data_IF_664101210975
#
_entry.id   IF_664101210975
#
_cell.length_a   1.000
_cell.length_b   1.000
_cell.length_c   1.000
_cell.angle_alpha   90.00
_cell.angle_beta   90.00
_cell.angle_gamma   90.00
#
_symmetry.space_group_name_H-M   'P 1'
#
loop_
_entity.id
_entity.type
_entity.pdbx_description
1 polymer ?
#
# COMPACT_ATOMS: atom_id res chain seq x y z
N UNK A 1 -31.54 -24.72 -45.16
CA UNK A 1 -30.96 -22.95 -44.44
C UNK A 1 -31.48 -22.34 -43.72
N UNK A 2 -31.06 -22.69 -42.61
CA UNK A 2 -30.60 -22.25 -41.54
C UNK A 2 -31.08 -20.69 -41.81
N UNK A 3 -30.97 -20.38 -39.92
CA UNK A 3 -30.75 -20.51 -38.84
C UNK A 3 -31.46 -19.52 -38.02
N UNK A 4 -32.05 -19.75 -37.09
CA UNK A 4 -31.28 -19.62 -35.48
C UNK A 4 -31.32 -18.02 -35.58
N UNK A 5 -31.78 -17.70 -34.36
CA UNK A 5 -31.71 -16.41 -33.80
C UNK A 5 -32.63 -16.00 -32.13
N UNK A 6 -32.73 -17.05 -31.42
CA UNK A 6 -33.68 -16.92 -30.06
C UNK A 6 -32.73 -16.77 -28.93
N UNK A 7 -32.44 -15.53 -28.64
CA UNK A 7 -31.28 -14.93 -27.81
C UNK A 7 -32.62 -14.72 -26.55
N UNK A 8 -32.20 -15.83 -25.73
CA UNK A 8 -32.69 -16.02 -24.09
C UNK A 8 -31.14 -15.45 -23.69
N UNK A 9 -31.25 -13.89 -23.09
CA UNK A 9 -30.36 -13.44 -22.30
C UNK A 9 -31.04 -13.80 -21.32
N UNK A 10 -30.74 -14.99 -20.16
CA UNK A 10 -30.82 -15.15 -18.48
C UNK A 10 -29.23 -14.56 -18.12
N UNK A 11 -29.62 -13.32 -18.15
CA UNK A 11 -28.55 -12.71 -17.04
C UNK A 11 -28.81 -12.98 -15.44
N UNK A 12 -29.09 -14.46 -14.89
CA UNK A 12 -27.96 -14.71 -14.11
C UNK A 12 -27.38 -14.06 -13.47
N UNK A 13 -26.79 -13.03 -12.81
CA UNK A 13 -26.06 -12.48 -11.58
C UNK A 13 -26.23 -13.26 -10.44
N UNK A 14 -25.65 -14.64 -10.46
CA UNK A 14 -25.08 -15.24 -9.61
C UNK A 14 -23.67 -14.71 -9.28
N UNK A 15 -24.43 -14.10 -8.02
CA UNK A 15 -23.18 -13.31 -6.99
C UNK A 15 -22.45 -14.65 -6.49
N UNK A 16 -21.36 -14.93 -7.12
CA UNK A 16 -20.60 -15.94 -7.47
C UNK A 16 -19.82 -14.92 -6.00
N UNK A 17 -19.89 -15.95 -4.83
CA UNK A 17 -19.55 -15.35 -3.53
C UNK A 17 -17.89 -15.78 -4.01
N UNK A 18 -16.99 -14.79 -3.87
CA UNK A 18 -15.24 -15.62 -4.15
C UNK A 18 -15.05 -15.89 -2.69
N UNK A 19 -14.85 -17.17 -2.76
CA UNK A 19 -14.41 -17.68 -1.57
C UNK A 19 -12.98 -17.95 -0.84
N UNK A 20 -13.00 -16.72 -0.59
CA UNK A 20 -10.99 -16.05 -0.77
C UNK A 20 -10.81 -17.11 0.28
N UNK A 21 -9.51 -18.05 -0.06
CA UNK A 21 -8.84 -18.93 0.93
C UNK A 21 -8.76 -18.31 1.80
N UNK A 22 -9.13 -19.03 3.10
CA UNK A 22 -8.38 -18.00 4.42
C UNK A 22 -6.52 -18.53 4.82
N UNK A 23 -6.09 -17.24 4.95
CA UNK A 23 -4.80 -17.84 5.47
C UNK A 23 -4.40 -17.93 6.47
N UNK A 24 -3.31 -18.64 7.31
CA UNK A 24 -2.63 -19.09 8.10
C UNK A 24 -3.28 -18.55 9.50
N UNK A 25 -3.21 -16.74 9.20
CA UNK A 25 -3.57 -16.18 10.05
C UNK A 25 -4.87 -15.59 10.43
N UNK A 26 -5.39 -15.37 9.24
CA UNK A 26 -7.18 -15.72 9.02
C UNK A 26 -7.53 -16.83 10.45
N UNK A 27 -6.62 -18.46 9.56
CA UNK A 27 -7.37 -19.64 10.75
C UNK A 27 -7.06 -19.60 12.16
N UNK A 28 -5.98 -18.58 12.63
CA UNK A 28 -5.40 -18.41 13.81
C UNK A 28 -6.87 -17.89 14.36
N UNK A 29 -6.80 -16.81 14.37
CA UNK A 29 -7.82 -15.51 14.90
C UNK A 29 -9.20 -16.40 14.87
N UNK A 30 -10.03 -17.28 13.94
CA UNK A 30 -11.01 -17.79 13.62
C UNK A 30 -10.73 -18.84 14.96
N UNK A 31 -9.92 -19.66 15.22
CA UNK A 31 -9.69 -20.44 16.24
C UNK A 31 -9.75 -19.89 17.25
N UNK A 32 -8.92 -18.25 17.41
CA UNK A 32 -9.09 -18.01 18.62
C UNK A 32 -10.53 -17.68 19.29
N UNK A 33 -11.19 -17.03 18.37
CA UNK A 33 -12.67 -16.40 18.55
C UNK A 33 -13.17 -17.80 19.03
N UNK A 34 -13.32 -18.53 18.28
CA UNK A 34 -14.22 -19.63 18.69
C UNK A 34 -13.81 -20.84 20.08
N UNK A 35 -12.53 -20.66 20.44
CA UNK A 35 -12.14 -21.08 21.62
C UNK A 35 -12.64 -20.21 22.45
N UNK A 36 -12.92 -18.66 22.33
CA UNK A 36 -13.19 -17.92 23.52
C UNK A 36 -14.07 -17.74 23.37
N UNK A 37 -15.70 -18.14 22.82
CA UNK A 37 -17.22 -18.22 22.53
C UNK A 37 -16.84 -19.54 23.56
N UNK A 38 -16.73 -20.69 22.97
CA UNK A 38 -16.57 -22.03 23.93
C UNK A 38 -16.07 -21.53 25.35
N UNK A 39 -15.33 -20.94 25.56
CA UNK A 39 -14.92 -20.83 27.25
C UNK A 39 -16.00 -19.94 27.45
N UNK A 40 -16.30 -18.96 27.11
CA UNK A 40 -17.51 -18.12 27.39
C UNK A 40 -18.79 -19.31 27.93
N UNK A 41 -18.87 -19.63 26.83
CA UNK A 41 -19.92 -20.47 26.98
C UNK A 41 -19.64 -21.93 28.19
N UNK A 42 -18.35 -22.13 28.29
CA UNK A 42 -18.08 -23.52 29.28
C UNK A 42 -18.22 -22.53 30.83
N UNK A 43 -18.56 -21.10 30.70
CA UNK A 43 -18.05 -21.06 32.33
C UNK A 43 -19.97 -20.34 32.95
N UNK A 44 -21.25 -20.31 32.15
CA UNK A 44 -21.87 -20.32 32.38
C UNK A 44 -22.21 -21.92 33.08
N UNK A 45 -22.09 -22.21 34.15
CA UNK A 45 -22.49 -23.53 34.95
C UNK A 45 -23.35 -23.45 35.29
N UNK A 46 -24.75 -24.48 34.64
CA UNK A 46 -25.68 -24.95 35.09
C UNK A 46 -25.63 -24.81 36.81
N UNK A 47 -24.62 -25.22 37.37
CA UNK A 47 -25.02 -25.13 38.59
C UNK A 47 -25.18 -23.57 39.63
N UNK A 48 -24.18 -22.78 38.98
CA UNK A 48 -24.38 -21.46 39.16
C UNK A 48 -25.92 -21.03 39.03
N UNK A 49 -26.58 -21.22 37.75
CA UNK A 49 -27.87 -21.08 37.91
C UNK A 49 -29.06 -21.40 38.27
N UNK A 50 -28.72 -22.92 39.17
CA UNK A 50 -29.60 -23.51 40.08
C UNK A 50 -29.62 -22.69 40.82
N UNK A 51 -28.54 -22.39 41.86
CA UNK A 51 -28.45 -21.43 42.77
C UNK A 51 -28.76 -20.10 43.13
N UNK A 52 -28.76 -19.31 41.85
CA UNK A 52 -29.81 -18.15 41.92
C UNK A 52 -30.67 -18.26 41.21
N UNK A 53 -31.46 -19.31 40.94
CA UNK A 53 -33.20 -20.05 40.52
C UNK A 53 -33.27 -20.95 41.75
N UNK A 54 -33.62 -20.57 42.93
CA UNK A 54 -33.79 -21.97 43.83
C UNK A 54 -35.15 -22.35 43.66
N UNK A 55 -35.92 -21.35 43.85
CA UNK A 55 -37.60 -20.90 43.73
C UNK A 55 -37.80 -22.05 42.66
N UNK A 56 -37.48 -21.76 41.61
CA UNK A 56 -37.71 -22.10 40.16
C UNK A 56 -36.77 -23.67 40.20
N UNK A 57 -36.24 -24.01 40.58
CA UNK A 57 -35.04 -24.82 40.39
C UNK A 57 -36.16 -25.90 41.55
N UNK A 58 -36.61 -25.73 43.04
CA UNK A 58 -37.38 -26.73 43.16
C UNK A 58 -39.06 -26.96 42.91
N UNK A 59 -39.61 -26.13 42.15
CA UNK A 59 -40.58 -26.55 41.71
C UNK A 59 -40.72 -27.15 40.12
N UNK A 60 -39.91 -27.07 39.59
CA UNK A 60 -39.56 -27.50 37.88
C UNK A 60 -38.02 -27.38 37.91
N UNK A 61 -37.19 -28.93 37.90
CA UNK A 61 -35.94 -28.42 37.75
C UNK A 61 -35.79 -28.80 36.53
N UNK A 62 -36.67 -29.63 35.77
CA UNK A 62 -36.85 -29.95 34.30
C UNK A 62 -36.83 -28.62 33.66
N UNK A 63 -37.83 -27.84 33.98
CA UNK A 63 -37.80 -26.70 32.88
C UNK A 63 -36.90 -26.06 33.05
N UNK A 64 -36.26 -25.81 34.47
CA UNK A 64 -34.64 -24.46 34.55
C UNK A 64 -33.92 -25.42 33.57
N UNK A 65 -33.35 -26.13 33.96
CA UNK A 65 -31.99 -27.03 33.08
C UNK A 65 -32.65 -26.62 31.37
N UNK A 66 -33.91 -27.21 31.24
CA UNK A 66 -33.95 -26.84 29.28
C UNK A 66 -33.53 -25.62 29.07
N UNK A 67 -34.15 -24.60 30.32
CA UNK A 67 -34.16 -22.83 30.06
C UNK A 67 -32.69 -22.63 29.88
N UNK A 68 -31.68 -23.51 30.29
CA UNK A 68 -30.15 -23.33 31.11
C UNK A 68 -29.54 -23.16 29.57
N UNK A 69 -30.25 -25.20 28.92
CA UNK A 69 -29.67 -25.47 27.52
C UNK A 69 -30.00 -24.49 26.12
N UNK A 70 -30.97 -23.66 26.31
CA UNK A 70 -31.50 -22.96 25.37
C UNK A 70 -30.87 -21.63 25.53
N UNK A 71 -30.93 -21.13 26.45
CA UNK A 71 -29.95 -19.95 26.70
C UNK A 71 -28.36 -19.93 26.55
N UNK A 72 -27.76 -21.35 26.63
CA UNK A 72 -26.48 -21.12 26.42
C UNK A 72 -26.71 -21.76 24.70
N UNK A 73 -27.59 -22.31 24.32
CA UNK A 73 -27.26 -22.81 22.81
C UNK A 73 -27.69 -21.39 22.16
N UNK A 74 -28.46 -20.60 22.14
CA UNK A 74 -28.67 -19.58 21.33
C UNK A 74 -27.47 -18.44 21.76
N UNK A 75 -26.61 -18.55 22.83
CA UNK A 75 -26.35 -17.41 23.38
C UNK A 75 -24.79 -17.73 21.97
N UNK A 76 -24.73 -18.99 22.13
CA UNK A 76 -23.25 -19.54 21.04
C UNK A 76 -23.46 -19.50 19.61
N UNK A 77 -24.69 -19.70 19.74
CA UNK A 77 -25.28 -19.44 17.89
C UNK A 77 -25.10 -18.07 17.52
N UNK A 78 -25.81 -17.15 18.57
CA UNK A 78 -25.67 -15.62 17.97
C UNK A 78 -24.41 -14.87 18.58
N UNK A 79 -23.35 -15.22 19.02
CA UNK A 79 -21.95 -14.84 18.78
C UNK A 79 -21.32 -15.49 17.91
N UNK A 80 -21.14 -16.84 17.38
CA UNK A 80 -20.44 -17.71 15.96
C UNK A 80 -21.15 -16.67 14.98
N UNK A 81 -22.75 -16.48 14.52
CA UNK A 81 -23.21 -15.90 13.71
C UNK A 81 -22.72 -14.42 13.55
N UNK A 82 -22.74 -13.35 14.68
CA UNK A 82 -22.44 -12.44 14.78
C UNK A 82 -21.06 -12.11 14.44
N UNK A 83 -19.66 -12.98 14.56
CA UNK A 83 -18.65 -13.20 14.10
C UNK A 83 -18.57 -12.82 12.66
N UNK A 84 -19.04 -14.28 12.15
CA UNK A 84 -18.82 -14.86 11.34
C UNK A 84 -19.57 -13.62 9.84
N UNK A 85 -20.68 -12.66 10.85
CA UNK A 85 -21.33 -11.37 9.72
C UNK A 85 -20.11 -10.34 10.09
N UNK A 86 -19.52 -9.99 10.96
CA UNK A 86 -18.76 -9.27 11.17
C UNK A 86 -17.13 -9.11 10.38
N UNK A 87 -16.95 -10.78 9.72
CA UNK A 87 -15.69 -11.00 9.40
C UNK A 87 -16.32 -10.69 7.42
N UNK A 88 -16.96 -10.92 7.38
CA UNK A 88 -18.21 -10.50 5.82
C UNK A 88 -18.06 -9.16 5.76
N UNK A 89 -18.76 -8.59 6.64
CA UNK A 89 -18.73 -6.74 6.59
C UNK A 89 -17.50 -6.27 6.53
N UNK A 90 -16.30 -6.23 6.91
CA UNK A 90 -15.25 -5.90 7.47
C UNK A 90 -14.32 -6.45 6.63
N UNK A 91 -14.55 -6.94 5.52
CA UNK A 91 -13.45 -8.08 4.87
C UNK A 91 -12.30 -8.91 5.17
N UNK A 92 -12.02 -8.95 6.72
CA UNK A 92 -10.98 -9.02 7.15
C UNK A 92 -10.37 -10.24 6.65
N UNK A 93 -11.07 -11.09 6.40
CA UNK A 93 -10.20 -12.20 5.01
C UNK A 93 -9.66 -11.91 4.44
N UNK A 94 -9.80 -10.45 3.67
CA UNK A 94 -8.78 -10.40 2.41
C UNK A 94 -7.90 -9.34 3.14
N UNK A 95 -8.20 -8.88 4.22
CA UNK A 95 -7.00 -8.08 5.28
C UNK A 95 -5.97 -8.80 5.99
N UNK A 96 -6.72 -9.76 6.16
CA UNK A 96 -5.53 -10.78 7.29
C UNK A 96 -4.70 -11.58 6.03
N UNK A 97 -5.32 -11.87 4.60
CA UNK A 97 -4.59 -12.71 3.77
C UNK A 97 -3.71 -11.13 2.90
N UNK A 98 -4.24 -10.24 2.72
CA UNK A 98 -2.79 -9.12 2.57
C UNK A 98 -1.82 -9.18 3.25
N UNK A 99 -2.17 -8.86 4.62
CA UNK A 99 -1.45 -8.94 5.53
C UNK A 99 -0.20 -10.09 5.60
N UNK A 100 -0.74 -11.42 5.43
CA UNK A 100 0.21 -12.69 5.30
C UNK A 100 1.08 -12.41 4.27
N UNK A 101 0.93 -12.06 3.19
CA UNK A 101 1.77 -11.41 2.17
C UNK A 101 2.74 -10.71 2.00
N UNK A 102 2.00 -9.65 3.07
CA UNK A 102 3.39 -8.67 3.37
C UNK A 102 4.15 -9.41 4.24
N UNK A 103 3.76 -10.30 5.01
CA UNK A 103 4.81 -10.26 6.34
C UNK A 103 5.73 -11.47 5.56
N UNK A 104 5.04 -12.43 3.95
CA UNK A 104 6.12 -13.26 3.64
C UNK A 104 7.12 -12.23 3.00
N UNK A 105 6.95 -11.12 2.44
CA UNK A 105 7.91 -10.37 1.58
C UNK A 105 8.41 -9.92 2.34
N UNK A 106 7.71 -8.71 3.39
CA UNK A 106 8.66 -8.77 4.88
C UNK A 106 10.13 -9.83 5.07
N UNK A 107 10.07 -11.07 5.40
CA UNK A 107 10.66 -12.08 6.05
C UNK A 107 11.83 -12.00 5.33
N UNK A 108 12.22 -11.63 4.27
CA UNK A 108 13.48 -11.80 3.84
C UNK A 108 14.40 -10.35 3.88
N UNK A 109 13.52 -9.14 4.79
CA UNK A 109 15.05 -8.26 5.12
C UNK A 109 15.18 -8.49 6.72
N UNK A 110 16.53 -8.35 6.93
CA UNK A 110 17.32 -8.48 8.46
C UNK A 110 17.49 -7.31 9.11
N UNK A 111 16.90 -6.04 7.95
CA UNK A 111 16.86 -4.70 8.67
C UNK A 111 15.49 -4.29 9.20
N UNK A 112 15.36 -3.70 10.73
CA UNK A 112 13.97 -3.45 11.19
C UNK A 112 13.43 -2.34 10.29
N UNK A 113 11.94 -2.65 10.07
CA UNK A 113 11.39 -1.94 8.96
C UNK A 113 11.18 -0.61 9.49
N UNK A 114 11.01 0.41 9.02
CA UNK A 114 10.79 1.62 8.99
C UNK A 114 9.63 2.14 9.86
N UNK A 115 9.45 2.86 10.90
CA UNK A 115 8.09 3.02 11.84
C UNK A 115 8.05 4.90 11.95
N UNK A 116 6.86 5.44 11.97
CA UNK A 116 6.67 6.45 12.37
C UNK A 116 7.54 7.11 12.95
N UNK A 117 7.92 8.69 12.89
CA UNK A 117 8.71 9.01 14.01
C UNK A 117 8.26 9.76 15.05
N UNK A 118 6.61 9.85 14.32
CA UNK A 118 5.79 10.87 15.43
C UNK A 118 5.86 12.52 14.89
N UNK A 119 7.23 12.36 14.11
CA UNK A 119 6.82 14.08 13.06
C UNK A 119 6.61 13.85 12.42
N UNK A 120 5.25 14.60 11.64
CA UNK A 120 5.27 14.03 10.29
C UNK A 120 5.82 14.60 9.25
N UNK A 121 6.79 15.72 9.19
CA UNK A 121 7.46 16.14 8.31
C UNK A 121 8.73 15.37 7.82
N UNK A 122 9.25 14.80 8.63
CA UNK A 122 9.90 13.39 9.10
C UNK A 122 9.88 13.05 7.96
N UNK A 123 8.30 11.92 7.93
CA UNK A 123 7.55 10.80 7.83
C UNK A 123 7.46 11.52 6.20
N UNK A 124 7.27 12.43 5.99
CA UNK A 124 6.50 12.46 4.50
C UNK A 124 8.32 12.94 3.93
N UNK A 125 8.77 13.41 4.23
CA UNK A 125 10.06 13.26 3.48
C UNK A 125 10.30 12.28 2.91
N UNK A 126 10.58 11.06 4.02
CA UNK A 126 11.15 9.85 3.94
C UNK A 126 10.06 9.45 2.85
N UNK A 127 8.71 9.02 3.07
CA UNK A 127 8.05 8.72 1.67
C UNK A 127 8.12 8.89 0.54
N UNK A 128 8.48 10.25 0.11
CA UNK A 128 8.72 11.14 -0.91
C UNK A 128 10.10 10.89 -1.23
N UNK A 129 10.68 10.42 -0.74
CA UNK A 129 12.03 10.55 -0.80
C UNK A 129 12.75 10.17 -2.37
N UNK A 130 12.22 8.88 -2.39
CA UNK A 130 12.44 7.65 -3.86
C UNK A 130 12.43 8.70 -5.01
N UNK A 131 11.26 9.21 -4.88
CA UNK A 131 10.92 9.81 -6.29
C UNK A 131 11.51 11.12 -6.54
N UNK A 132 11.90 12.13 -5.39
CA UNK A 132 12.84 12.71 -5.94
C UNK A 132 14.51 12.88 -5.58
N UNK A 133 14.64 10.89 -5.64
CA UNK A 133 15.91 10.82 -5.74
C UNK A 133 15.86 10.71 -7.46
N UNK A 134 15.11 10.10 -8.06
CA UNK A 134 14.81 9.83 -9.57
C UNK A 134 14.85 11.57 -10.03
N UNK A 135 14.17 12.62 -9.59
CA UNK A 135 13.91 13.61 -10.53
C UNK A 135 15.53 14.20 -10.13
N UNK A 136 15.80 14.07 -8.92
CA UNK A 136 17.17 14.92 -8.74
C UNK A 136 18.27 14.22 -9.84
N UNK A 137 18.49 12.83 -9.90
CA UNK A 137 19.52 12.34 -10.86
C UNK A 137 18.83 12.85 -12.05
N UNK A 138 17.58 12.71 -12.76
CA UNK A 138 17.50 13.31 -14.30
C UNK A 138 17.81 15.35 -14.37
N UNK A 139 17.52 15.70 -13.06
CA UNK A 139 18.31 17.45 -13.37
C UNK A 139 19.61 17.25 -13.40
N UNK A 140 20.02 16.63 -12.93
CA UNK A 140 21.97 16.75 -12.81
C UNK A 140 22.14 16.05 -13.55
N UNK A 141 21.55 15.19 -14.47
CA UNK A 141 22.06 14.99 -16.19
C UNK A 141 22.21 16.31 -16.92
N UNK A 142 21.11 16.74 -17.05
CA UNK A 142 20.66 17.72 -18.09
C UNK A 142 21.42 18.59 -17.61
N UNK A 143 21.97 19.21 -16.40
CA UNK A 143 22.64 20.42 -15.79
C UNK A 143 23.92 19.93 -16.37
N UNK A 144 24.65 18.71 -16.08
CA UNK A 144 26.01 18.09 -17.25
C UNK A 144 25.77 18.22 -18.47
N UNK A 145 24.82 18.03 -19.20
CA UNK A 145 24.95 18.20 -20.77
C UNK A 145 24.98 19.44 -21.11
N UNK A 146 24.76 20.56 -20.35
CA UNK A 146 24.06 21.80 -20.39
C UNK A 146 25.66 22.51 -20.20
N UNK A 147 26.45 22.47 -19.19
CA UNK A 147 27.57 22.81 -18.71
C UNK A 147 28.65 22.52 -20.12
N UNK A 148 28.61 21.34 -20.45
CA UNK A 148 29.41 20.87 -21.61
C UNK A 148 29.71 20.94 -22.41
N UNK A 149 27.94 21.68 -22.84
CA UNK A 149 27.46 22.22 -24.62
C UNK A 149 28.46 23.38 -24.54
N UNK A 150 27.99 24.41 -23.36
CA UNK A 150 28.57 25.53 -22.80
C UNK A 150 29.51 25.84 -22.66
N UNK A 151 31.32 25.07 -22.21
CA UNK A 151 31.93 24.92 -22.44
C UNK A 151 32.47 24.51 -23.89
N UNK A 152 32.12 23.63 -24.62
CA UNK A 152 32.45 23.58 -26.12
C UNK A 152 31.78 25.22 -27.04
N UNK A 153 30.80 25.92 -26.60
CA UNK A 153 30.40 27.07 -27.14
C UNK A 153 31.30 28.08 -26.56
N UNK A 154 31.88 28.36 -25.43
CA UNK A 154 33.26 29.28 -25.15
C UNK A 154 34.68 28.87 -25.86
N UNK A 155 34.49 28.16 -26.00
CA UNK A 155 36.09 27.69 -26.62
C UNK A 155 35.53 27.74 -27.97
N UNK A 156 34.60 27.56 -28.65
CA UNK A 156 34.57 28.36 -30.09
C UNK A 156 34.49 29.90 -30.56
N UNK A 157 33.92 30.27 -28.88
CA UNK A 157 33.93 31.96 -29.20
C UNK A 157 35.32 32.18 -28.69
N UNK A 158 36.01 32.29 -28.26
CA UNK A 158 37.49 31.90 -27.79
C UNK A 158 38.60 31.84 -28.58
N UNK A 159 37.72 30.50 -29.44
CA UNK A 159 38.92 30.49 -30.87
C UNK A 159 38.27 31.81 -31.70
N UNK A 160 37.30 31.61 -31.81
CA UNK A 160 37.03 32.69 -32.84
C UNK A 160 37.51 34.23 -32.52
N UNK A 161 37.42 34.72 -31.67
CA UNK A 161 38.01 35.85 -30.91
C UNK A 161 39.42 36.18 -31.18
N UNK A 162 39.83 35.01 -31.00
CA UNK A 162 41.31 34.60 -30.98
C UNK A 162 41.32 35.41 -32.92
N UNK A 163 41.02 34.47 -33.86
CA UNK A 163 41.19 34.81 -35.22
C UNK A 163 40.58 36.07 -35.95
N UNK A 164 39.82 36.43 -35.12
CA UNK A 164 39.47 38.25 -35.62
C UNK A 164 40.19 39.42 -34.71
N UNK A 165 40.74 39.28 -33.98
CA UNK A 165 42.19 40.29 -33.39
C UNK A 165 43.04 39.66 -34.31
N UNK A 166 43.18 38.47 -34.97
CA UNK A 166 44.72 38.57 -35.75
C UNK A 166 44.70 39.04 -36.80
N UNK A 167 43.12 38.78 -37.82
CA UNK A 167 42.83 39.31 -38.70
C UNK A 167 43.36 41.30 -38.46
N UNK A 168 42.14 41.61 -37.66
CA UNK A 168 42.45 43.03 -37.06
C UNK A 168 44.25 43.61 -36.98
N UNK A 169 44.93 42.95 -36.78
CA UNK A 169 46.06 43.33 -36.48
C UNK A 169 47.28 43.51 -37.30
N UNK A 170 46.19 42.38 -38.98
CA UNK A 170 47.00 42.36 -39.97
C UNK A 170 46.61 43.21 -40.97
N UNK A 171 44.93 43.57 -40.65
CA UNK A 171 44.54 44.87 -40.95
C UNK A 171 45.37 46.39 -40.54
N UNK A 172 45.47 46.30 -39.12
CA UNK A 172 46.07 47.78 -38.71
C UNK A 172 47.84 48.04 -39.80
N UNK A 173 48.48 46.47 -39.47
CA UNK A 173 49.67 46.18 -40.43
C UNK A 173 49.73 47.10 -41.84
N UNK A 174 48.98 46.11 -42.62
CA UNK A 174 48.33 46.99 -43.59
C UNK A 174 47.91 48.52 -43.84
N UNK A 175 46.92 48.68 -43.15
CA UNK A 175 46.87 50.57 -43.24
C UNK A 175 48.15 51.22 -43.07
N UNK A 176 49.08 50.76 -41.96
CA UNK A 176 50.24 51.64 -41.53
C UNK A 176 51.29 51.48 -43.23
N UNK A 177 51.04 50.32 -43.58
CA UNK A 177 52.16 50.23 -44.94
C UNK A 177 51.63 51.32 -45.74
N UNK A 178 50.09 51.39 -46.09
CA UNK A 178 49.49 52.25 -46.72
C UNK A 178 49.57 53.74 -46.37
N UNK A 179 49.32 53.72 -45.65
CA UNK A 179 49.51 55.32 -44.88
C UNK A 179 51.51 55.88 -45.05
N UNK A 180 52.76 54.62 -45.01
CA UNK A 180 54.08 55.03 -45.69
C UNK A 180 53.47 55.68 -46.95
N UNK A 181 52.83 54.82 -47.92
CA UNK A 181 53.28 54.36 -49.47
C UNK A 181 52.39 56.12 -49.90
N UNK A 182 51.44 56.11 -49.31
CA UNK A 182 50.50 58.08 -49.38
C UNK A 182 51.66 59.19 -49.05
N UNK A 183 52.53 59.18 -48.18
CA UNK A 183 52.72 60.51 -47.57
C UNK A 183 54.16 60.17 -48.35
N UNK A 184 53.79 61.81 -49.18
CA UNK A 184 54.89 62.33 -49.55
C UNK A 184 54.87 64.10 -49.17
#
# INVERSE_FOLDING_TARGET
>A
MENDDNEKETENKEDSKVTVEEGPLMQRLRHFLSLSVTKIVSSIRYSLFSENFKTIHANHPKTLAKLHEQMTSQLQQNMTEEIEQMFQEENIVSLMNNLDKLIHDGSSRETPAWRPSGNPDIDVIAHTMGERLILRNQLQEIVKELESRNRMLINKYEKRKASLLDVQNEIEVHVSKLGYEVGI
#
